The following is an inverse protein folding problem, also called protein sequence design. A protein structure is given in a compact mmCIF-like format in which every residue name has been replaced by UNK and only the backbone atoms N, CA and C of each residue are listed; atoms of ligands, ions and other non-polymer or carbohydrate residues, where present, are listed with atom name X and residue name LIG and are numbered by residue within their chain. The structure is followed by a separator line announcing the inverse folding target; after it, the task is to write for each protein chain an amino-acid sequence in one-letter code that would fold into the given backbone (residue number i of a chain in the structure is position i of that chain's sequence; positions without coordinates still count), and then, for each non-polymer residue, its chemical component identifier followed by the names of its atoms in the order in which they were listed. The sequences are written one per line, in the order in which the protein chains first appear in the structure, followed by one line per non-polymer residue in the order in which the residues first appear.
data_IF_311985775519
#
_entry.id   IF_311985775519
#
_cell.length_a   1.000
_cell.length_b   1.000
_cell.length_c   1.000
_cell.angle_alpha   90.00
_cell.angle_beta   90.00
_cell.angle_gamma   90.00
#
_symmetry.space_group_name_H-M   'P 1'
#
loop_
_entity.id
_entity.type
_entity.pdbx_description
1 polymer ?
#
# COMPACT_ATOMS: atom_id res chain seq x y z
N UNK A 1 -19.49 -8.45 1.16
CA UNK A 1 -19.14 -6.92 0.81
C UNK A 1 -19.13 -6.86 -0.90
N UNK A 2 -20.03 -6.40 -1.47
CA UNK A 2 -19.77 -6.23 -2.89
C UNK A 2 -18.02 -5.98 -3.39
N UNK A 3 -17.43 -6.02 -3.84
CA UNK A 3 -16.06 -6.30 -4.62
C UNK A 3 -16.20 -5.10 -5.90
N UNK A 4 -15.73 -3.80 -6.05
CA UNK A 4 -15.34 -2.71 -7.25
C UNK A 4 -14.73 -3.78 -8.41
N UNK A 5 -15.43 -2.97 -9.45
CA UNK A 5 -15.04 -3.39 -10.82
C UNK A 5 -13.93 -3.13 -11.17
N UNK A 6 -12.64 -3.24 -11.84
CA UNK A 6 -12.01 -3.10 -12.31
C UNK A 6 -12.20 -2.70 -14.23
N UNK A 7 -11.87 -1.18 -14.41
CA UNK A 7 -11.67 -1.13 -15.96
C UNK A 7 -10.88 -1.79 -16.40
N UNK A 8 -10.61 -1.69 -18.01
CA UNK A 8 -9.50 -2.24 -18.52
C UNK A 8 -8.21 -1.43 -18.24
N UNK A 9 -7.12 -2.36 -17.68
CA UNK A 9 -5.76 -1.32 -17.45
C UNK A 9 -5.67 -0.52 -16.08
N UNK A 10 -6.63 -0.84 -15.21
CA UNK A 10 -6.73 -0.57 -14.23
C UNK A 10 -5.78 -1.38 -13.26
N UNK A 11 -5.81 -2.70 -13.18
CA UNK A 11 -4.88 -3.70 -12.75
C UNK A 11 -3.60 -3.57 -13.06
N UNK A 12 -2.86 -3.42 -14.27
CA UNK A 12 -1.83 -2.83 -14.59
C UNK A 12 -1.31 -1.57 -14.41
N UNK A 13 -1.73 -0.64 -14.64
CA UNK A 13 -1.44 0.63 -13.74
C UNK A 13 -1.75 0.51 -12.03
N UNK A 14 -1.94 -0.19 -11.65
CA UNK A 14 -1.88 -0.65 -9.54
C UNK A 14 -0.80 -1.01 -9.79
N UNK A 15 -0.46 -2.70 -10.06
CA UNK A 15 1.02 -3.05 -10.19
C UNK A 15 2.02 -2.75 -10.64
N UNK A 16 1.98 -1.21 -11.53
CA UNK A 16 3.28 -1.09 -12.05
C UNK A 16 3.76 0.50 -11.18
N UNK A 17 2.23 0.83 -10.44
CA UNK A 17 2.16 1.74 -10.05
C UNK A 17 2.38 2.29 -8.17
N UNK A 18 2.03 1.17 -7.47
CA UNK A 18 2.36 0.73 -6.38
C UNK A 18 3.05 0.02 -5.54
N UNK A 19 3.74 0.17 -5.00
CA UNK A 19 5.51 -0.38 -4.26
C UNK A 19 4.80 -1.46 -3.86
N UNK A 20 5.26 -2.81 -4.36
CA UNK A 20 5.23 -4.11 -3.89
C UNK A 20 4.08 -5.16 -4.45
N UNK A 21 3.29 -4.46 -5.32
CA UNK A 21 2.29 -5.08 -5.95
C UNK A 21 2.15 -6.14 -7.41
N UNK A 22 3.38 -5.83 -8.03
CA UNK A 22 4.21 -5.93 -9.35
C UNK A 22 3.71 -7.30 -9.66
N UNK A 23 3.60 -8.05 -8.78
CA UNK A 23 3.21 -9.85 -8.88
C UNK A 23 2.20 -10.22 -8.06
N UNK A 24 1.12 -9.05 -7.51
CA UNK A 24 -0.03 -9.44 -7.05
C UNK A 24 -1.35 -9.92 -8.10
N UNK A 25 -2.03 -10.96 -8.06
CA UNK A 25 -2.80 -11.49 -8.71
C UNK A 25 -3.97 -10.19 -8.57
N UNK A 26 -4.75 -10.58 -9.85
CA UNK A 26 -6.01 -9.61 -10.33
C UNK A 26 -7.14 -9.59 -9.30
N UNK A 27 -7.37 -10.47 -8.67
CA UNK A 27 -8.28 -11.00 -7.74
C UNK A 27 -8.28 -10.17 -6.34
N UNK A 28 -6.84 -10.37 -6.19
CA UNK A 28 -6.00 -9.57 -4.77
C UNK A 28 -5.80 -7.95 -4.80
N UNK A 29 -5.83 -7.41 -5.95
CA UNK A 29 -5.86 -6.44 -6.16
C UNK A 29 -6.84 -5.29 -6.57
N UNK A 30 -7.70 -6.29 -6.95
CA UNK A 30 -9.55 -6.09 -6.70
C UNK A 30 -9.60 -5.95 -4.97
N UNK A 31 -9.69 -6.85 -4.44
CA UNK A 31 -9.82 -6.28 -3.03
C UNK A 31 -9.07 -5.57 -2.26
N UNK A 32 -7.49 -4.96 -2.76
CA UNK A 32 -6.86 -4.18 -2.38
C UNK A 32 -7.57 -2.81 -2.53
N UNK A 33 -7.93 -2.60 -3.45
CA UNK A 33 -8.87 -1.68 -4.11
C UNK A 33 -10.11 -1.02 -3.56
N UNK A 34 -10.53 -2.10 -3.33
CA UNK A 34 -11.54 -1.98 -2.64
C UNK A 34 -11.65 -1.27 -1.48
N UNK A 35 -10.68 -2.38 -0.29
CA UNK A 35 -10.05 -2.24 1.21
C UNK A 35 -10.09 -0.46 1.01
N UNK A 36 -9.11 -0.04 0.06
CA UNK A 36 -8.21 1.38 0.25
C UNK A 36 -9.48 2.39 -0.35
N UNK A 37 -10.74 2.01 -1.01
CA UNK A 37 -12.03 3.14 -1.21
C UNK A 37 -12.56 3.11 0.21
N UNK A 38 -12.97 1.88 0.84
CA UNK A 38 -13.57 1.54 2.24
C UNK A 38 -12.67 2.82 3.52
N UNK A 39 -11.45 2.69 3.35
CA UNK A 39 -10.70 3.74 3.91
C UNK A 39 -10.20 5.33 3.60
N UNK A 40 -10.46 5.53 2.60
CA UNK A 40 -10.52 7.01 2.00
C UNK A 40 -10.79 8.03 2.51
N UNK A 41 -10.40 8.73 1.95
CA UNK A 41 -11.33 9.86 2.21
C UNK A 41 -11.89 10.26 0.87
N UNK A 42 -13.80 10.43 1.20
CA UNK A 42 -14.60 10.60 -0.27
C UNK A 42 -14.57 11.90 -0.47
N UNK A 43 -14.41 12.22 -1.83
CA UNK A 43 -14.22 13.99 -1.67
C UNK A 43 -14.85 14.37 -2.05
N UNK A 44 -15.73 15.26 -1.24
CA UNK A 44 -17.12 15.57 -2.00
C UNK A 44 -17.53 16.23 -3.67
N UNK A 45 -18.59 15.64 -3.99
CA UNK A 45 -18.99 16.08 -5.60
C UNK A 45 -19.20 17.38 -5.42
N UNK A 46 -18.98 18.13 -6.58
CA UNK A 46 -19.63 19.13 -7.06
C UNK A 46 -21.22 19.29 -7.10
N UNK A 47 -21.51 17.99 -7.82
CA UNK A 47 -22.89 18.05 -8.10
C UNK A 47 -23.55 16.58 -7.57
N UNK A 48 -24.25 16.67 -6.69
CA UNK A 48 -24.77 14.98 -6.32
C UNK A 48 -25.44 14.26 -7.57
N UNK A 49 -25.68 14.43 -8.69
CA UNK A 49 -26.26 13.79 -9.83
C UNK A 49 -25.06 13.17 -10.79
N UNK A 50 -23.81 13.90 -9.97
CA UNK A 50 -22.64 12.56 -10.80
C UNK A 50 -22.62 11.23 -10.79
N UNK A 51 -22.47 10.50 -11.39
CA UNK A 51 -21.74 9.35 -11.31
C UNK A 51 -20.41 8.67 -11.09
N UNK A 52 -20.01 9.89 -10.63
CA UNK A 52 -18.38 9.60 -10.48
C UNK A 52 -18.09 10.12 -8.73
N UNK A 53 -17.39 9.37 -8.18
CA UNK A 53 -16.49 9.58 -7.04
C UNK A 53 -15.57 9.42 -6.78
N UNK A 54 -14.56 10.73 -6.35
CA UNK A 54 -13.44 10.84 -6.37
C UNK A 54 -12.70 10.28 -5.10
N UNK A 55 -11.94 9.40 -4.45
CA UNK A 55 -11.64 8.61 -3.32
C UNK A 55 -10.06 8.81 -2.88
N UNK A 56 -9.72 9.28 -2.00
CA UNK A 56 -8.38 9.30 -1.49
C UNK A 56 -7.48 8.92 -0.58
N UNK A 57 -6.74 7.54 -1.17
CA UNK A 57 -6.15 7.20 -0.03
C UNK A 57 -4.71 7.01 -0.26
N UNK A 58 -4.17 8.17 1.43
CA UNK A 58 -2.53 8.29 0.96
C UNK A 58 -2.36 9.20 -0.03
N UNK A 59 -1.37 8.47 -1.11
CA UNK A 59 -0.91 9.15 -1.91
C UNK A 59 -1.78 8.77 -3.19
N UNK A 60 -2.66 7.70 -3.35
CA UNK A 60 -3.38 7.23 -4.14
C UNK A 60 -4.72 8.07 -4.51
N UNK A 61 -4.97 8.55 -5.54
CA UNK A 61 -6.44 8.92 -5.83
C UNK A 61 -7.20 7.83 -6.90
N UNK A 62 -8.45 7.38 -6.43
CA UNK A 62 -9.05 6.43 -7.39
C UNK A 62 -9.99 7.12 -7.32
N UNK A 63 -10.66 7.14 -8.91
CA UNK A 63 -12.02 7.59 -9.56
C UNK A 63 -12.74 6.06 -10.26
N UNK A 64 -13.64 6.53 -9.15
CA UNK A 64 -15.01 5.36 -9.18
C UNK A 64 -16.35 6.00 -10.11
N UNK A 65 -16.45 5.09 -10.67
CA UNK A 65 -18.16 5.27 -11.72
C UNK A 65 -19.16 4.28 -11.33
N UNK A 66 -20.01 4.73 -10.61
CA UNK A 66 -20.92 3.65 -9.85
C UNK A 66 -20.28 2.58 -8.99
N UNK A 67 -20.40 1.43 -9.30
CA UNK A 67 -19.22 0.45 -8.85
C UNK A 67 -17.58 -0.01 -9.94
N UNK A 68 -16.90 0.60 -10.50
CA UNK A 68 -16.38 0.41 -11.00
C UNK A 68 -15.32 1.22 -11.03
N UNK A 69 -13.93 1.18 -10.49
CA UNK A 69 -12.73 2.24 -10.85
C UNK A 69 -12.59 2.00 -12.25
N UNK A 70 -12.42 3.34 -12.78
CA UNK A 70 -12.19 3.86 -14.09
C UNK A 70 -10.96 4.51 -14.33
N UNK A 71 -10.81 5.08 -12.99
CA UNK A 71 -8.82 5.55 -12.99
C UNK A 71 -8.09 5.48 -11.79
N UNK A 72 -6.86 5.56 -11.86
CA UNK A 72 -6.18 5.44 -10.66
C UNK A 72 -4.73 6.51 -10.88
N UNK A 73 -4.21 6.93 -9.77
CA UNK A 73 -2.87 7.71 -10.09
C UNK A 73 -2.59 7.30 -8.42
N UNK A 74 -1.06 7.31 -8.89
CA UNK A 74 -0.43 7.10 -7.32
C UNK A 74 0.79 8.42 -7.50
N UNK A 75 0.71 9.34 -6.57
CA UNK A 75 1.43 10.63 -6.20
C UNK A 75 2.81 10.45 -5.82
N UNK A 76 3.45 9.70 -5.82
CA UNK A 76 4.81 9.30 -5.40
C UNK A 76 5.76 10.05 -4.52
N UNK A 77 5.90 11.62 -4.98
CA UNK A 77 6.48 12.57 -4.66
C UNK A 77 6.11 13.61 -3.43
N UNK A 78 4.62 13.28 -3.48
CA UNK A 78 3.86 14.24 -2.67
C UNK A 78 4.43 13.98 -0.97
N UNK A 79 5.22 13.66 -0.71
CA UNK A 79 5.18 12.82 1.14
C UNK A 79 4.08 12.20 1.41
N UNK A 80 3.99 11.61 2.48
CA UNK A 80 2.47 11.03 3.05
C UNK A 80 1.68 12.50 3.49
N UNK A 81 0.62 12.96 2.54
CA UNK A 81 -0.39 13.53 3.14
C UNK A 81 -0.53 13.89 4.43
N UNK A 82 -0.64 15.01 4.98
CA UNK A 82 -0.35 14.87 6.55
C UNK A 82 -1.93 14.82 7.19
N UNK A 83 -2.83 14.99 6.17
CA UNK A 83 -4.04 14.59 6.65
C UNK A 83 -4.68 13.05 6.66
N UNK A 84 -3.46 12.76 6.22
CA UNK A 84 -3.88 11.04 5.89
C UNK A 84 -3.30 10.11 6.73
N UNK A 85 -4.57 9.51 7.93
CA UNK A 85 -3.90 8.65 9.32
C UNK A 85 -4.67 7.23 8.67
N UNK A 86 -3.75 6.02 8.82
CA UNK A 86 -4.62 5.03 8.08
C UNK A 86 -5.24 3.97 10.12
N UNK A 87 -6.20 3.78 9.96
CA UNK A 87 -7.20 3.39 10.84
C UNK A 87 -6.80 2.18 11.01
N UNK A 88 -5.40 1.51 11.61
CA UNK A 88 -5.25 0.12 11.45
C UNK A 88 -6.54 -1.26 12.11
N UNK A 89 -7.31 -0.61 12.69
CA UNK A 89 -8.33 -1.76 13.64
C UNK A 89 -9.05 -1.93 12.27
N UNK A 90 -9.35 -1.11 11.54
CA UNK A 90 -10.85 -0.91 10.29
C UNK A 90 -9.65 -1.68 9.47
N UNK A 91 -8.41 -1.29 8.93
CA UNK A 91 -8.27 -1.97 8.03
C UNK A 91 -8.14 -3.69 7.89
N UNK A 92 -7.71 -3.82 9.43
CA UNK A 92 -7.68 -5.39 9.55
C UNK A 92 -8.43 -5.60 9.57
N UNK A 93 -9.86 -5.64 10.25
CA UNK A 93 -11.14 -5.94 10.01
C UNK A 93 -11.32 -5.96 8.58
N UNK A 94 -11.13 -5.02 7.24
CA UNK A 94 -11.54 -5.44 6.07
C UNK A 94 -10.56 -6.24 5.32
N UNK A 95 -8.92 -6.70 5.64
CA UNK A 95 -8.82 -7.39 5.58
C UNK A 95 -9.23 -8.78 5.51
N UNK A 96 -9.91 -9.35 6.63
CA UNK A 96 -10.59 -10.41 7.57
C UNK A 96 -11.88 -10.63 6.32
N UNK A 97 -12.87 -9.42 6.30
CA UNK A 97 -13.69 -9.62 5.71
C UNK A 97 -13.20 -10.07 3.79
N UNK A 98 -12.59 -9.60 3.68
CA UNK A 98 -12.34 -9.46 2.00
C UNK A 98 -10.71 -10.70 1.52
N UNK A 99 -10.62 -11.67 2.81
CA UNK A 99 -10.01 -12.83 2.35
C UNK A 99 -8.77 -12.13 2.11
N UNK A 100 -7.99 -11.09 2.61
CA UNK A 100 -6.48 -10.62 2.67
C UNK A 100 -5.80 -11.34 3.22
N UNK A 101 -5.32 -12.03 3.25
CA UNK A 101 -4.03 -12.68 3.97
C UNK A 101 -2.64 -11.89 3.84
N UNK A 102 -3.03 -11.81 5.37
CA UNK A 102 -1.02 -10.99 5.91
C UNK A 102 -0.07 -11.78 4.52
N UNK A 103 0.53 -11.27 3.79
CA UNK A 103 1.84 -11.44 3.40
C UNK A 103 2.91 -11.62 4.53
N UNK A 104 3.58 -12.64 5.22
CA UNK A 104 4.38 -12.90 6.24
C UNK A 104 5.80 -12.30 5.62
N UNK A 105 5.27 -10.58 5.25
CA UNK A 105 7.07 -9.96 5.39
C UNK A 105 7.93 -11.34 6.08
N UNK A 106 8.61 -11.54 5.42
CA UNK A 106 10.38 -12.17 5.57
C UNK A 106 10.47 -11.82 6.48
N UNK A 107 10.64 -11.54 8.31
CA UNK A 107 10.94 -11.14 8.56
C UNK A 107 12.49 -11.25 9.07
N UNK A 108 12.80 -13.08 8.71
CA UNK A 108 13.91 -12.97 8.82
C UNK A 108 15.11 -12.68 7.98
N UNK A 109 14.80 -12.38 6.33
CA UNK A 109 16.04 -11.53 5.79
C UNK A 109 16.32 -10.03 6.71
N UNK A 110 15.48 -9.32 6.82
CA UNK A 110 15.59 -8.23 8.14
C UNK A 110 16.47 -8.42 9.07
N UNK A 111 16.10 -9.20 9.45
CA UNK A 111 17.04 -9.55 10.91
C UNK A 111 18.27 -9.63 10.88
N UNK A 112 18.34 -10.96 9.69
CA UNK A 112 19.56 -11.40 9.24
C UNK A 112 20.76 -10.82 8.93
N UNK A 113 20.34 -9.82 7.85
CA UNK A 113 21.18 -8.59 7.36
C UNK A 113 21.36 -7.48 8.63
N UNK A 114 20.63 -7.22 9.82
CA UNK A 114 20.46 -6.75 10.45
C UNK A 114 22.03 -7.38 11.48
N UNK A 115 21.58 -8.66 12.03
CA UNK A 115 22.54 -9.08 12.81
C UNK A 115 24.09 -9.59 12.07
N UNK A 116 23.93 -9.98 10.67
CA UNK A 116 25.18 -9.37 10.45
C UNK A 116 26.06 -8.44 10.26
N UNK A 117 25.34 -7.05 9.78
CA UNK A 117 25.93 -5.31 10.49
C UNK A 117 26.47 -5.66 11.62
N UNK A 118 25.79 -5.69 12.64
CA UNK A 118 26.12 -5.53 14.11
C UNK A 118 27.35 -6.67 14.44
N UNK A 119 27.17 -7.96 13.84
CA UNK A 119 28.47 -8.85 14.40
C UNK A 119 30.12 -8.33 13.41
N UNK A 120 29.63 -8.11 11.97
CA UNK A 120 30.60 -7.05 11.52
C UNK A 120 31.53 -5.70 11.88
N UNK A 121 30.30 -4.61 12.80
CA UNK A 121 30.36 -4.20 13.35
C UNK A 121 31.31 -4.46 15.00
N UNK A 122 31.33 -5.16 15.40
CA UNK A 122 31.32 -5.84 17.13
C UNK A 122 32.78 -6.16 16.37
N UNK A 123 32.70 -7.27 15.36
CA UNK A 123 34.54 -7.47 15.51
C UNK A 123 35.27 -6.24 14.94
N UNK A 124 35.35 -5.26 14.16
CA UNK A 124 35.34 -4.36 14.15
C UNK A 124 36.12 -3.28 14.96
N UNK A 125 35.60 -3.34 15.95
CA UNK A 125 35.99 -2.26 17.25
C UNK A 125 36.31 -3.07 18.16
N UNK A 126 36.42 -4.72 18.27
CA UNK A 126 37.27 -5.82 19.11
C UNK A 126 39.09 -6.29 18.08
N UNK A 127 39.11 -5.63 17.07
CA UNK A 127 40.16 -6.07 16.13
C UNK A 127 40.57 -4.92 15.63
N UNK A 128 39.74 -3.90 15.70
CA UNK A 128 40.73 -3.04 14.73
C UNK A 128 40.97 -1.73 15.52
N UNK A 129 41.43 -1.98 16.09
CA UNK A 129 42.16 -1.10 17.93
C UNK A 129 44.00 -1.79 17.93
N UNK A 130 44.24 -1.96 17.82
CA UNK A 130 45.78 -2.65 17.75
C UNK A 130 46.89 -1.93 16.57
N UNK A 131 46.65 -0.93 16.48
CA UNK A 131 47.40 -0.37 15.21
C UNK A 131 47.88 0.83 15.44
N UNK A 132 47.72 1.59 16.79
CA UNK A 132 48.45 2.59 16.76
C UNK A 132 48.96 2.71 18.51
N UNK A 133 50.18 2.49 19.39
CA UNK A 133 50.90 2.79 19.63
C UNK A 133 51.82 2.06 19.02
#
# INVERSE_FOLDING_TARGET
MKLYQLKSGIYEKYCSTVKGNKNTSLDIVQKKLTRNIHLAFKVPKQNENEDKQLYMYGNLRILVVRNTIVWIENKKRQGTRHWFYLDKKKYNQLNKKLGIKKNSTNRKSYLEGNFNFFQKVKYKINYGLRWLL
#
